data_IF_598871131110
#
_entry.id   IF_598871131110
#
_cell.length_a   1.000
_cell.length_b   1.000
_cell.length_c   1.000
_cell.angle_alpha   90.00
_cell.angle_beta   90.00
_cell.angle_gamma   90.00
#
_symmetry.space_group_name_H-M   'P 1'
#
loop_
_entity.id
_entity.type
_entity.pdbx_description
1 polymer ?
#
# COMPACT_ATOMS: atom_id res chain seq x y z
N UNK A 1 -2.64 14.47 -17.09
CA UNK A 1 -2.32 13.88 -15.35
C UNK A 1 -1.15 13.59 -15.02
N UNK A 2 -1.04 14.31 -14.38
CA UNK A 2 -0.01 14.32 -13.31
C UNK A 2 0.12 13.78 -11.72
N UNK A 3 0.53 13.10 -11.20
CA UNK A 3 0.10 13.28 -9.69
C UNK A 3 1.26 12.05 -9.36
N UNK A 4 1.60 12.12 -7.99
CA UNK A 4 2.71 11.57 -6.81
C UNK A 4 1.83 10.16 -6.31
N UNK A 5 2.80 9.19 -5.92
CA UNK A 5 2.03 8.50 -5.41
C UNK A 5 3.47 7.68 -4.49
N UNK A 6 2.75 7.27 -2.84
CA UNK A 6 3.71 7.39 -2.11
C UNK A 6 3.11 5.82 -1.38
N UNK A 7 4.45 5.17 -1.06
CA UNK A 7 4.37 3.69 0.16
C UNK A 7 5.31 3.52 1.17
N UNK A 8 4.64 3.42 2.02
CA UNK A 8 5.39 3.34 3.29
C UNK A 8 5.27 2.84 4.29
N UNK A 9 4.61 1.53 3.76
CA UNK A 9 3.44 0.81 4.83
C UNK A 9 4.35 -0.37 5.21
N UNK A 10 5.27 -0.51 4.76
CA UNK A 10 6.85 -1.74 4.96
C UNK A 10 7.85 -1.09 4.85
N UNK A 11 8.44 -2.30 4.74
CA UNK A 11 10.33 -1.71 5.18
C UNK A 11 10.88 -0.84 4.30
N UNK A 12 10.09 -1.02 3.09
CA UNK A 12 10.43 -0.12 1.60
C UNK A 12 9.98 1.02 1.94
N UNK A 13 10.59 1.94 1.50
CA UNK A 13 9.96 2.96 0.89
C UNK A 13 10.25 3.59 -0.51
N UNK A 14 8.65 3.57 -1.21
CA UNK A 14 9.03 3.70 -2.40
C UNK A 14 7.69 5.01 -2.80
N UNK A 15 8.54 5.92 -3.88
CA UNK A 15 7.72 7.09 -4.50
C UNK A 15 8.06 6.69 -5.53
N UNK A 16 6.50 7.48 -6.45
CA UNK A 16 6.22 7.64 -8.19
C UNK A 16 6.20 8.44 -7.99
N UNK A 17 6.43 8.98 -9.79
CA UNK A 17 5.57 10.07 -10.53
C UNK A 17 4.61 9.67 -11.45
N UNK A 18 3.56 9.58 -12.01
CA UNK A 18 3.25 9.48 -12.98
C UNK A 18 2.76 10.76 -13.96
N UNK A 19 3.27 11.01 -14.89
CA UNK A 19 3.18 11.83 -15.75
C UNK A 19 2.43 11.42 -17.33
N UNK A 20 1.51 11.82 -17.58
CA UNK A 20 1.32 11.69 -19.33
C UNK A 20 1.30 10.31 -19.64
N UNK A 21 1.05 9.11 -18.44
CA UNK A 21 0.76 7.77 -18.84
C UNK A 21 1.79 7.20 -18.59
N UNK A 22 3.22 7.57 -18.22
CA UNK A 22 4.21 7.07 -17.57
C UNK A 22 4.45 7.55 -16.41
N UNK A 23 5.21 6.17 -15.85
CA UNK A 23 5.41 5.91 -14.15
C UNK A 23 7.07 5.98 -14.03
N UNK A 24 7.65 7.51 -13.40
CA UNK A 24 8.87 7.18 -12.56
C UNK A 24 8.92 7.16 -11.36
N UNK A 25 9.92 6.33 -10.80
CA UNK A 25 9.89 5.73 -9.44
C UNK A 25 11.48 5.87 -8.92
N UNK A 26 11.47 5.95 -7.69
CA UNK A 26 12.14 5.51 -6.84
C UNK A 26 12.23 4.54 -5.38
N UNK A 27 12.46 3.70 -5.07
CA UNK A 27 12.08 2.54 -4.05
C UNK A 27 13.69 2.60 -3.35
N UNK A 28 13.64 2.56 -1.90
CA UNK A 28 15.15 2.00 -1.46
C UNK A 28 14.55 1.28 0.30
N UNK A 29 15.17 0.55 0.69
CA UNK A 29 15.16 -0.10 2.24
C UNK A 29 15.30 1.08 3.01
N UNK A 30 14.37 1.29 3.97
CA UNK A 30 14.03 2.67 4.59
C UNK A 30 14.65 2.58 5.99
N UNK A 31 14.95 1.43 6.63
CA UNK A 31 15.07 0.78 7.99
C UNK A 31 14.88 2.15 9.26
N UNK A 32 13.52 2.08 9.06
CA UNK A 32 13.18 3.06 10.11
C UNK A 32 13.21 4.72 9.37
N UNK A 33 13.66 4.78 8.48
CA UNK A 33 14.01 5.97 7.74
C UNK A 33 13.16 7.09 6.72
N UNK A 34 11.81 6.53 6.62
CA UNK A 34 11.01 6.75 5.98
C UNK A 34 10.29 8.60 5.72
N UNK A 35 10.33 9.10 6.78
CA UNK A 35 9.92 10.32 6.84
C UNK A 35 11.36 11.46 6.26
N UNK A 36 12.43 10.19 6.62
CA UNK A 36 13.81 11.55 5.67
C UNK A 36 13.80 11.01 4.28
N UNK A 37 13.80 10.10 3.54
CA UNK A 37 13.70 9.09 2.47
C UNK A 37 12.48 10.41 1.20
N UNK A 38 11.47 10.13 1.77
CA UNK A 38 9.87 9.98 0.83
C UNK A 38 10.13 11.39 0.13
N UNK A 39 9.94 12.46 1.07
CA UNK A 39 9.99 13.50 0.11
C UNK A 39 11.02 13.82 -0.07
N UNK A 40 12.43 13.57 -0.26
CA UNK A 40 14.11 13.68 -1.16
C UNK A 40 13.80 12.74 -2.33
N UNK A 41 13.05 11.80 -1.80
CA UNK A 41 13.28 10.93 -3.10
C UNK A 41 11.95 11.43 -4.48
N UNK A 42 10.76 12.02 -4.08
CA UNK A 42 9.59 12.91 -4.80
C UNK A 42 10.59 14.47 -5.15
N UNK A 43 10.95 14.53 -4.63
CA UNK A 43 11.55 16.16 -5.16
C UNK A 43 12.81 15.95 -6.22
N UNK A 44 13.66 14.35 -6.41
CA UNK A 44 14.12 14.00 -7.39
C UNK A 44 13.51 13.50 -8.76
N UNK A 45 12.21 13.10 -8.26
CA UNK A 45 11.72 12.88 -9.62
C UNK A 45 11.00 13.67 -10.23
N UNK A 46 10.26 15.11 -9.15
CA UNK A 46 9.74 15.70 -9.76
C UNK A 46 11.31 16.67 -10.51
N UNK A 47 12.13 16.85 -10.06
CA UNK A 47 13.06 17.45 -10.63
C UNK A 47 13.60 16.75 -12.17
N UNK A 48 13.72 15.45 -12.01
CA UNK A 48 14.05 14.40 -13.38
C UNK A 48 13.02 14.92 -14.52
N UNK A 49 11.56 14.94 -14.21
CA UNK A 49 10.95 15.24 -15.23
C UNK A 49 11.08 16.62 -15.39
N UNK A 50 11.35 17.79 -14.80
CA UNK A 50 11.48 18.78 -15.18
C UNK A 50 9.96 19.88 -14.78
N UNK A 51 9.17 19.23 -13.56
CA UNK A 51 8.34 20.20 -13.23
C UNK A 51 8.75 20.41 -11.51
N UNK A 52 7.49 21.36 -11.08
CA UNK A 52 7.72 21.19 -10.04
C UNK A 52 5.90 20.73 -9.51
N UNK A 53 6.31 20.68 -7.99
CA UNK A 53 5.02 20.12 -7.16
C UNK A 53 3.68 21.09 -7.11
N UNK A 54 3.58 21.93 -7.61
CA UNK A 54 2.96 23.21 -8.03
C UNK A 54 2.26 22.69 -9.74
N UNK A 55 2.95 21.90 -10.31
CA UNK A 55 2.65 20.82 -11.22
C UNK A 55 1.56 19.80 -10.85
N UNK A 56 1.07 19.30 -10.14
CA UNK A 56 0.55 17.76 -9.69
C UNK A 56 -0.70 18.37 -9.68
N UNK A 57 -1.67 17.17 -10.17
CA UNK A 57 -2.78 17.44 -10.33
C UNK A 57 -3.87 16.90 -9.09
N UNK A 58 -3.27 15.50 -8.13
CA UNK A 58 -3.33 14.84 -7.33
C UNK A 58 -2.34 13.85 -6.21
N UNK A 59 -2.41 13.55 -5.60
CA UNK A 59 -1.53 12.78 -4.77
C UNK A 59 -2.22 11.62 -4.58
N UNK A 60 -1.39 9.93 -4.59
CA UNK A 60 -1.91 8.95 -4.16
C UNK A 60 -1.62 8.12 -3.06
N UNK A 61 -1.37 7.47 -1.81
CA UNK A 61 -0.81 7.06 -1.17
C UNK A 61 -1.00 5.52 -0.79
N UNK A 62 -0.26 4.87 -0.32
CA UNK A 62 -0.69 3.17 0.41
C UNK A 62 -1.20 3.58 1.93
N UNK A 63 -2.96 3.85 1.75
CA UNK A 63 -3.33 3.72 2.95
C UNK A 63 -3.60 2.87 4.09
N UNK A 64 -2.83 1.66 3.70
CA UNK A 64 -2.62 0.31 4.55
C UNK A 64 -3.33 -1.20 4.05
N UNK A 65 -3.53 -2.08 5.11
CA UNK A 65 -2.99 -1.92 6.49
C UNK A 65 -1.40 -1.93 6.40
N UNK A 66 -0.75 -1.65 7.36
CA UNK A 66 0.85 -1.65 7.64
C UNK A 66 1.21 -1.84 8.47
N UNK A 67 2.86 -0.77 8.24
CA UNK A 67 3.42 -0.24 9.46
C UNK A 67 2.23 1.13 10.16
N UNK A 68 2.01 1.11 11.29
CA UNK A 68 1.30 2.25 11.81
C UNK A 68 2.27 3.68 11.68
N UNK A 69 3.30 3.70 11.87
CA UNK A 69 4.61 4.85 11.36
C UNK A 69 4.29 5.09 9.95
N UNK A 70 4.59 4.27 9.08
CA UNK A 70 4.90 4.16 7.86
C UNK A 70 3.41 4.85 7.41
N UNK A 71 2.51 3.81 7.32
CA UNK A 71 0.89 4.80 7.13
C UNK A 71 0.82 6.26 7.55
N UNK A 72 0.88 6.72 8.71
CA UNK A 72 0.70 7.97 9.00
C UNK A 72 1.78 9.10 7.52
N UNK A 73 3.26 8.47 7.57
CA UNK A 73 4.38 9.10 7.11
C UNK A 73 3.71 9.33 5.67
N UNK A 74 3.18 8.38 5.18
CA UNK A 74 2.48 8.35 3.52
C UNK A 74 1.42 9.19 3.54
N UNK A 75 0.04 9.12 4.60
CA UNK A 75 -0.82 9.94 4.77
C UNK A 75 -0.74 11.15 4.59
N UNK A 76 0.29 11.70 6.03
CA UNK A 76 0.81 13.08 6.17
C UNK A 76 1.77 13.93 5.02
N UNK A 77 2.23 12.92 4.12
CA UNK A 77 3.07 13.44 3.51
C UNK A 77 1.54 14.14 1.67
N UNK A 78 0.78 12.92 2.05
CA UNK A 78 0.14 12.92 1.11
C UNK A 78 -1.07 14.53 0.89
N UNK A 79 -1.41 14.20 2.73
CA UNK A 79 -2.34 15.60 2.90
C UNK A 79 -1.52 17.51 2.36
N UNK A 80 -0.45 16.85 3.18
CA UNK A 80 0.56 18.38 2.94
C UNK A 80 0.80 18.72 1.58
N UNK A 81 1.07 17.74 0.70
CA UNK A 81 1.52 18.10 -1.32
C UNK A 81 0.07 18.30 -1.38
N UNK A 82 -0.20 17.79 -0.97
CA UNK A 82 -2.60 18.08 -1.38
C UNK A 82 -2.57 19.69 -1.12
N UNK A 83 -3.07 19.68 -0.02
CA UNK A 83 -3.69 21.01 1.11
C UNK A 83 -3.49 22.23 0.61
N UNK A 84 -2.14 22.91 0.42
CA UNK A 84 -1.96 24.22 -0.10
C UNK A 84 -2.45 24.30 -1.57
N UNK A 85 -3.18 23.70 -2.24
CA UNK A 85 -3.73 23.81 -3.56
C UNK A 85 -5.05 23.36 -3.86
N UNK A 86 -5.56 22.52 -2.63
CA UNK A 86 -6.82 21.97 -3.07
C UNK A 86 -6.73 20.52 -3.97
N UNK A 87 -5.57 20.24 -3.82
CA UNK A 87 -5.65 18.48 -4.67
C UNK A 87 -6.04 17.94 -4.24
N UNK A 88 -6.78 16.76 -4.86
CA UNK A 88 -7.46 15.17 -4.53
C UNK A 88 -6.27 14.56 -4.15
N UNK A 89 -6.89 13.77 -3.14
CA UNK A 89 -5.95 12.51 -2.61
C UNK A 89 -7.00 11.28 -2.93
N UNK A 90 -6.24 10.48 -3.04
CA UNK A 90 -6.65 8.92 -2.96
C UNK A 90 -5.46 8.17 -2.10
N UNK A 91 -6.50 7.13 -1.36
CA UNK A 91 -5.73 6.28 -0.64
C UNK A 91 -6.23 4.81 -1.26
N UNK A 92 -5.28 4.04 -1.54
CA UNK A 92 -5.34 2.83 -1.84
C UNK A 92 -4.37 1.70 -1.17
N UNK A 93 -5.67 0.31 -0.93
CA UNK A 93 -5.17 -0.32 -0.38
C UNK A 93 -3.81 -1.13 -0.48
N UNK A 94 -2.68 -1.29 0.63
CA UNK A 94 -1.43 -1.71 0.99
C UNK A 94 -1.95 -3.21 -0.20
N UNK A 95 -2.69 -4.06 0.07
CA UNK A 95 -3.33 -5.10 0.25
C UNK A 95 -3.32 -5.73 -1.24
N UNK A 96 -3.94 -4.21 -1.81
CA UNK A 96 -4.23 -4.38 -3.53
C UNK A 96 -3.13 -4.06 -4.29
N UNK A 97 -2.31 -3.37 -3.66
CA UNK A 97 -0.83 -2.55 -4.19
C UNK A 97 0.03 -3.78 -4.15
N UNK A 98 -0.20 -4.87 -3.17
CA UNK A 98 0.88 -5.97 -3.12
C UNK A 98 0.34 -7.03 -3.94
N UNK A 99 -1.12 -7.03 -3.95
CA UNK A 99 -1.61 -7.84 -5.24
C UNK A 99 -1.10 -7.41 -6.72
N UNK A 100 -1.44 -5.95 -6.68
CA UNK A 100 -1.02 -5.37 -8.41
C UNK A 100 0.53 -5.80 -8.49
N UNK A 101 1.94 -5.91 -7.93
CA UNK A 101 2.89 -6.33 -8.07
C UNK A 101 3.24 -8.28 -7.89
N UNK A 102 1.86 -8.63 -7.05
CA UNK A 102 2.49 -9.95 -8.21
C UNK A 102 2.49 -10.57 -9.55
N UNK A 103 1.96 -9.68 -10.31
CA UNK A 103 1.13 -9.94 -11.56
C UNK A 103 0.36 -11.43 -11.99
N UNK A 104 0.17 -12.03 -10.92
CA UNK A 104 -1.15 -12.72 -10.85
C UNK A 104 -2.77 -12.33 -10.74
N UNK A 105 -3.69 -12.87 -11.00
CA UNK A 105 -4.92 -12.42 -11.14
C UNK A 105 -5.64 -13.37 -10.01
N UNK A 106 -5.36 -13.68 -9.36
CA UNK A 106 -6.03 -14.42 -8.04
C UNK A 106 -5.24 -14.54 -7.34
N UNK A 107 -5.15 -13.86 -5.47
CA UNK A 107 -4.14 -13.38 -4.83
C UNK A 107 -4.32 -13.41 -3.48
N UNK A 108 -3.85 -13.94 -2.79
CA UNK A 108 -3.57 -13.80 -1.17
C UNK A 108 -2.35 -12.86 -1.14
N UNK A 109 -3.24 -11.74 -0.88
CA UNK A 109 -2.21 -11.16 -0.16
C UNK A 109 -1.77 -11.05 1.21
N UNK A 110 -0.62 -11.19 1.69
CA UNK A 110 0.10 -11.70 3.28
C UNK A 110 1.03 -10.54 3.75
N UNK A 111 0.96 -9.88 4.28
CA UNK A 111 1.74 -9.49 5.25
C UNK A 111 1.87 -9.53 6.80
N UNK A 112 3.22 -9.81 6.83
CA UNK A 112 3.55 -9.80 8.80
C UNK A 112 2.53 -8.71 9.33
N UNK A 113 1.79 -8.64 10.44
CA UNK A 113 1.28 -7.59 10.87
C UNK A 113 2.05 -7.63 12.53
N UNK A 114 3.15 -8.12 12.98
CA UNK A 114 3.85 -8.14 13.79
C UNK A 114 3.11 -9.01 15.01
N UNK A 115 3.27 -9.45 16.34
CA UNK A 115 2.49 -9.79 17.34
C UNK A 115 2.01 -11.48 16.82
N UNK A 116 2.51 -12.18 16.17
CA UNK A 116 2.19 -13.33 15.42
C UNK A 116 1.12 -13.09 14.73
N UNK A 117 0.18 -11.98 14.20
CA UNK A 117 -0.71 -11.91 13.52
C UNK A 117 0.11 -11.54 11.64
N UNK A 118 -0.87 -11.61 10.89
CA UNK A 118 -0.98 -11.06 9.23
C UNK A 118 -2.23 -10.14 9.40
N UNK A 119 -1.81 -9.18 8.30
CA UNK A 119 -2.92 -8.20 7.69
C UNK A 119 -2.89 -9.59 6.01
N UNK A 120 -4.08 -9.82 5.98
CA UNK A 120 -4.32 -10.96 5.00
C UNK A 120 -5.85 -10.65 4.13
N UNK A 121 -5.55 -10.64 3.34
CA UNK A 121 -6.76 -10.60 1.74
C UNK A 121 -6.86 -11.38 1.44
N UNK A 122 -8.16 -11.98 0.25
CA UNK A 122 -7.75 -12.79 -0.84
C UNK A 122 -8.61 -11.40 -2.10
N UNK A 123 -7.45 -11.24 -3.62
CA UNK A 123 -8.07 -10.43 -3.74
C UNK A 123 -8.70 -11.03 -5.31
N UNK A 124 -9.28 -11.07 -6.24
CA UNK A 124 -9.52 -11.34 -7.49
C UNK A 124 -9.45 -10.09 -8.60
N UNK A 125 -8.66 -10.12 -9.42
CA UNK A 125 -8.62 -8.85 -10.59
C UNK A 125 -9.79 -9.27 -11.49
N UNK A 126 -10.60 -8.02 -11.29
CA UNK A 126 -11.45 -8.26 -12.99
C UNK A 126 -11.50 -7.30 -13.49
N UNK A 127 -11.22 -7.14 -14.54
CA UNK A 127 -10.59 -6.17 -15.19
C UNK A 127 -9.23 -5.14 -14.84
N UNK A 128 -9.55 -4.33 -14.96
CA UNK A 128 -8.97 -3.02 -14.06
C UNK A 128 -8.62 -3.15 -12.75
N UNK A 129 -9.96 -3.92 -11.73
CA UNK A 129 -10.12 -3.48 -10.38
C UNK A 129 -9.98 -4.56 -9.89
N UNK A 130 -9.20 -4.61 -8.33
CA UNK A 130 -9.16 -5.81 -7.54
C UNK A 130 -10.35 -5.76 -6.88
N UNK A 131 -11.12 -7.49 -6.66
CA UNK A 131 -12.20 -7.73 -5.81
C UNK A 131 -11.93 -8.27 -5.08
N UNK A 132 -12.25 -7.94 -3.63
CA UNK A 132 -11.83 -8.91 -2.11
C UNK A 132 -13.00 -9.86 -2.43
N UNK A 133 -12.51 -11.29 -2.21
CA UNK A 133 -13.19 -12.31 -1.99
C UNK A 133 -13.20 -12.90 -0.87
N UNK A 134 -12.21 -12.09 0.06
CA UNK A 134 -11.80 -12.31 1.98
C UNK A 134 -11.58 -11.28 1.53
N UNK A 135 -12.20 -10.65 2.28
CA UNK A 135 -11.97 -9.08 3.18
C UNK A 135 -10.70 -8.52 3.53
N UNK A 136 -10.13 -7.53 3.89
CA UNK A 136 -9.06 -7.02 4.94
C UNK A 136 -8.95 -7.49 6.35
N UNK A 137 -8.46 -8.36 7.05
CA UNK A 137 -8.51 -8.92 8.13
C UNK A 137 -7.32 -9.05 8.85
N UNK A 138 -7.04 -9.23 9.81
CA UNK A 138 -5.71 -9.19 10.59
C UNK A 138 -6.24 -10.36 11.82
N UNK A 139 -5.45 -11.69 11.33
CA UNK A 139 -5.60 -12.92 12.23
C UNK A 139 -4.41 -13.32 12.51
N UNK A 140 -4.10 -14.72 13.19
CA UNK A 140 -3.27 -15.29 13.31
C UNK A 140 -3.12 -16.42 12.05
N UNK A 141 -1.89 -16.39 11.70
CA UNK A 141 -2.13 -17.08 10.30
C UNK A 141 -2.08 -18.54 10.86
N UNK A 142 -2.35 -19.52 11.61
CA UNK A 142 -3.09 -20.58 11.44
C UNK A 142 -4.79 -20.62 11.20
N UNK A 143 -5.56 -19.62 11.87
CA UNK A 143 -6.61 -19.41 11.26
C UNK A 143 -7.13 -18.19 10.05
N UNK A 144 -6.37 -17.96 9.61
CA UNK A 144 -6.60 -17.32 8.11
C UNK A 144 -7.25 -17.93 7.04
N UNK A 145 -8.49 -16.97 6.63
CA UNK A 145 -9.68 -18.14 6.10
C UNK A 145 -9.11 -18.28 4.39
N UNK A 146 -9.27 -19.98 4.11
CA UNK A 146 -9.11 -20.18 2.92
C UNK A 146 -9.99 -19.18 2.22
N UNK A 147 -9.26 -18.42 0.79
CA UNK A 147 -9.96 -18.45 -0.41
C UNK A 147 -10.72 -19.59 -1.22
N UNK A 148 -12.20 -19.76 -1.63
CA UNK A 148 -12.66 -20.67 -2.40
C UNK A 148 -11.70 -21.11 -4.01
N UNK A 149 -12.08 -22.16 -4.01
CA UNK A 149 -11.45 -22.61 -5.53
C UNK A 149 -9.67 -22.89 -5.51
N UNK A 150 -9.30 -23.35 -6.46
CA UNK A 150 -7.85 -23.25 -6.84
C UNK A 150 -7.13 -21.93 -7.22
N UNK A 151 -5.78 -22.29 -7.68
CA UNK A 151 -5.07 -21.30 -8.66
C UNK A 151 -4.95 -19.67 -7.96
N UNK A 152 -4.61 -19.93 -6.89
CA UNK A 152 -4.17 -18.60 -5.19
C UNK A 152 -2.72 -18.66 -5.51
N UNK A 153 -2.25 -17.47 -5.99
CA UNK A 153 -0.86 -17.06 -5.49
C UNK A 153 -0.80 -16.03 -4.35
N UNK A 154 -0.11 -16.74 -3.48
CA UNK A 154 0.23 -16.23 -2.28
C UNK A 154 1.60 -15.11 -2.57
N UNK A 155 1.37 -13.58 -2.14
CA UNK A 155 2.62 -12.70 -2.07
C UNK A 155 2.40 -11.74 -0.82
N UNK A 156 3.88 -11.44 -0.06
CA UNK A 156 4.41 -10.47 0.37
C UNK A 156 5.01 -11.13 1.82
N UNK A 157 5.42 -10.54 2.27
CA UNK A 157 6.22 -11.13 3.49
C UNK A 157 5.95 -12.14 5.04
N UNK A 158 4.34 -11.95 4.72
CA UNK A 158 3.83 -12.97 5.65
C UNK A 158 4.09 -14.14 5.14
N UNK A 159 4.43 -14.86 4.17
CA UNK A 159 5.06 -16.17 3.91
C UNK A 159 6.35 -16.22 4.04
N UNK A 160 7.00 -15.07 4.31
CA UNK A 160 8.27 -15.36 4.01
C UNK A 160 8.45 -15.47 5.73
N UNK A 161 7.67 -15.30 6.63
CA UNK A 161 7.63 -15.14 8.33
C UNK A 161 6.89 -16.65 8.81
N UNK A 162 5.79 -16.33 7.82
CA UNK A 162 4.84 -18.05 8.26
C UNK A 162 4.67 -19.10 7.32
N UNK A 163 5.28 -19.20 6.07
CA UNK A 163 4.97 -20.19 5.37
C UNK A 163 4.17 -19.94 4.47
N UNK A 164 3.70 -20.82 3.99
CA UNK A 164 3.06 -20.94 2.57
C UNK A 164 1.46 -20.98 2.98
N UNK A 165 1.08 -20.89 4.17
CA UNK A 165 -0.31 -21.19 4.67
C UNK A 165 -1.33 -22.21 3.67
N UNK A 166 -0.85 -23.12 3.53
CA UNK A 166 -1.03 -23.61 2.51
C UNK A 166 -1.62 -23.37 1.10
N UNK A 167 -0.85 -22.92 0.51
CA UNK A 167 -0.67 -22.61 -0.92
C UNK A 167 0.36 -23.20 -1.62
N UNK A 168 0.26 -23.57 -3.19
CA UNK A 168 1.10 -24.38 -3.86
C UNK A 168 2.15 -23.42 -4.59
N UNK A 169 1.68 -22.08 -4.39
CA UNK A 169 2.64 -20.97 -5.26
C UNK A 169 2.94 -19.40 -4.15
N UNK A 170 4.07 -19.49 -3.92
CA UNK A 170 4.02 -17.93 -2.99
C UNK A 170 5.19 -16.89 -3.34
N UNK A 171 5.01 -15.79 -3.21
CA UNK A 171 6.28 -14.98 -3.63
C UNK A 171 6.50 -13.81 -2.56
N UNK A 172 7.50 -14.73 -2.16
CA UNK A 172 7.53 -13.75 -0.41
C UNK A 172 8.00 -12.53 -0.01
N UNK A 173 8.81 -12.59 -1.44
CA UNK A 173 9.94 -11.02 -1.58
C UNK A 173 8.94 -9.65 -2.30
N UNK A 174 7.77 -10.11 -2.67
CA UNK A 174 6.90 -9.02 -3.48
C UNK A 174 6.82 -8.15 -2.07
N UNK A 175 6.74 -7.01 -2.23
CA UNK A 175 6.42 -6.35 -1.53
C UNK A 175 5.29 -5.22 -2.50
N UNK A 176 4.53 -3.89 -1.69
CA UNK A 176 3.90 -3.11 -1.94
C UNK A 176 4.75 -1.87 -2.61
N UNK A 177 4.43 -1.27 -3.90
CA UNK A 177 5.48 -0.13 -4.03
C UNK A 177 3.84 0.91 -4.57
N UNK A 178 5.25 2.14 -4.39
CA UNK A 178 4.46 3.45 -5.32
C UNK A 178 3.93 3.38 -6.64
N UNK A 179 4.65 2.51 -7.28
CA UNK A 179 4.33 2.33 -8.63
C UNK A 179 2.82 1.36 -8.66
N UNK A 180 2.68 0.24 -7.99
CA UNK A 180 1.43 -0.32 -8.16
C UNK A 180 0.43 0.99 -7.69
N UNK A 181 0.68 1.28 -6.28
CA UNK A 181 0.18 2.45 -5.98
C UNK A 181 -0.43 3.94 -7.09
N UNK A 182 0.34 3.81 -7.93
CA UNK A 182 0.07 4.48 -9.12
C UNK A 182 -0.60 4.37 -10.30
N UNK A 183 -0.76 2.58 -10.31
CA UNK A 183 -1.47 2.03 -11.47
C UNK A 183 -2.88 2.22 -11.24
N UNK A 184 -3.07 2.25 -9.75
CA UNK A 184 -4.13 1.23 -9.26
C UNK A 184 -5.24 2.87 -9.41
N UNK A 185 -4.55 4.04 -8.72
CA UNK A 185 -5.18 5.50 -8.50
C UNK A 185 -5.31 6.09 -9.29
N UNK A 186 -4.62 5.79 -11.12
CA UNK A 186 -4.44 6.23 -12.07
C UNK A 186 -6.01 6.62 -12.80
N UNK A 187 -6.58 5.22 -12.90
CA UNK A 187 -7.98 4.94 -13.26
C UNK A 187 -9.26 5.78 -12.17
N UNK A 188 -8.81 5.54 -11.31
CA UNK A 188 -9.91 6.28 -10.13
C UNK A 188 -10.06 7.18 -9.46
N UNK A 189 -8.92 7.96 -10.06
CA UNK A 189 -8.73 10.05 -10.12
C UNK A 189 -9.06 10.25 -11.76
N UNK A 190 -9.04 9.48 -12.46
CA UNK A 190 -9.81 9.83 -13.71
C UNK A 190 -11.11 9.78 -13.53
N UNK A 191 -11.57 8.64 -13.02
CA UNK A 191 -12.68 8.25 -12.38
C UNK A 191 -13.59 9.68 -12.03
N UNK A 192 -13.05 10.11 -10.81
CA UNK A 192 -12.91 11.33 -9.72
C UNK A 192 -13.33 10.79 -8.23
N UNK A 193 -12.61 9.52 -8.20
CA UNK A 193 -12.85 9.23 -6.94
C UNK A 193 -11.91 10.14 -5.70
N UNK A 194 -11.17 11.00 -6.21
CA UNK A 194 -10.30 11.69 -5.12
C UNK A 194 -11.12 12.03 -4.06
N UNK A 195 -10.53 12.38 -2.93
CA UNK A 195 -11.16 13.31 -1.86
C UNK A 195 -10.13 14.45 -1.29
N UNK A 196 -11.19 14.69 -0.32
CA UNK A 196 -10.13 16.22 0.05
C UNK A 196 -8.94 15.69 1.02
N UNK A 197 -8.44 16.77 0.86
CA UNK A 197 -7.03 16.40 1.70
C UNK A 197 -7.13 16.18 3.00
N UNK A 198 -8.21 16.63 3.44
CA UNK A 198 -8.56 16.55 5.16
C UNK A 198 -9.16 15.24 5.48
N UNK A 199 -9.79 14.71 4.58
CA UNK A 199 -10.46 13.54 4.51
C UNK A 199 -9.66 12.72 3.85
N UNK A 200 -8.50 12.52 3.73
CA UNK A 200 -7.57 11.61 3.77
C UNK A 200 -7.05 10.81 5.09
N UNK A 201 -7.32 9.65 4.82
CA UNK A 201 -7.08 8.68 6.39
C UNK A 201 -6.14 7.29 5.99
N UNK A 202 -5.50 6.59 7.05
CA UNK A 202 -5.03 5.55 7.23
C UNK A 202 -6.04 4.53 7.17
N UNK A 203 -6.04 3.52 6.30
CA UNK A 203 -6.97 2.38 6.96
C UNK A 203 -6.31 1.04 7.54
N UNK A 204 -7.23 1.08 9.11
CA UNK A 204 -6.46 0.39 9.95
C UNK A 204 -7.41 -0.80 10.04
N UNK A 205 -7.13 -2.14 9.95
CA UNK A 205 -7.54 -3.42 10.09
C UNK A 205 -7.90 -4.13 11.38
N UNK A 206 -6.35 -3.63 12.16
CA UNK A 206 -6.80 -3.98 13.66
C UNK A 206 -7.14 -3.43 14.61
N UNK A 207 -8.06 -3.93 14.99
CA UNK A 207 -9.01 -3.17 16.07
C UNK A 207 -8.80 -3.00 17.60
N UNK A 208 -7.49 -3.64 17.96
CA UNK A 208 -6.83 -3.68 18.89
C UNK A 208 -4.75 -3.34 18.99
N UNK A 209 -4.83 -2.23 19.08
CA UNK A 209 -2.78 -1.67 18.31
C UNK A 209 -2.11 -2.12 19.83
N UNK A 210 -3.11 -2.10 21.06
CA UNK A 210 -1.90 -2.29 22.21
C UNK A 210 -2.94 -3.72 23.50
N UNK A 211 -2.18 -4.46 23.83
CA UNK A 211 -2.63 -4.63 24.72
C UNK A 211 -2.64 -4.02 26.44
N UNK A 212 -4.14 -4.08 26.95
CA UNK A 212 -3.76 -3.11 28.09
C UNK A 212 -2.90 -3.86 29.17
N UNK A 213 -2.34 -3.30 30.62
CA UNK A 213 -1.82 -3.72 30.99
C UNK A 213 -1.75 -5.08 31.79
N UNK A 214 -3.27 -5.31 31.80
CA UNK A 214 -3.69 -6.69 32.58
C UNK A 214 -4.12 -7.64 31.71
N UNK A 215 -3.79 -7.38 30.11
CA UNK A 215 -3.78 -8.33 28.99
C UNK A 215 -2.42 -8.95 28.35
N UNK A 216 -1.47 -8.13 29.47
CA UNK A 216 -0.17 -8.47 29.29
C UNK A 216 0.42 -9.86 29.70
N UNK A 217 0.88 -10.78 29.14
CA UNK A 217 1.23 -12.25 29.59
C UNK A 217 2.14 -11.94 30.53
N UNK A 218 2.10 -12.04 31.65
CA UNK A 218 3.12 -12.02 33.00
C UNK A 218 4.46 -13.26 32.56
#
# INVERSE_FOLDING_TARGET
MRFASIETSTEWCSVALWADGEIAALERRAAARHSELALPMLERLLAAAGIGAGQLDAVAFGAGPGSFTGLRIACGLAQGLAFARGLPVIGISTLEALAEESGATRVVACLDARMREVYYSALEKRGARWHEVIPAVCVAPLVAPRPPGEDWVGCGNGFAVYGDLGLTRVLPEVHPSAVAVARLAGPRLQAGEGVDAALAAPIYVRDKVALTTDEQPR
#
